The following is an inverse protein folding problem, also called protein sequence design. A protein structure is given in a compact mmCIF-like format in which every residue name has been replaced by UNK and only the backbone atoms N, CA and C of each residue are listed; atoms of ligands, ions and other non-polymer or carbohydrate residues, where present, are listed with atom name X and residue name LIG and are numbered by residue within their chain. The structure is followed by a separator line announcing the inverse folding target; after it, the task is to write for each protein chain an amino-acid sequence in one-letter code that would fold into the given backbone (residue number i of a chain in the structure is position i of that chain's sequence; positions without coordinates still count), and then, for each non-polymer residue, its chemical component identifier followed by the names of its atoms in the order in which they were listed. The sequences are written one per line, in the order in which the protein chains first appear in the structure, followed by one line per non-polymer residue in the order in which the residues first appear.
data_IF_804220050523
#
_entry.id   IF_804220050523
#
_cell.length_a   1.000
_cell.length_b   1.000
_cell.length_c   1.000
_cell.angle_alpha   90.00
_cell.angle_beta   90.00
_cell.angle_gamma   90.00
#
_symmetry.space_group_name_H-M   'P 1'
#
loop_
_entity.id
_entity.type
_entity.pdbx_description
1 polymer ?
#
# COMPACT_ATOMS: atom_id res chain seq x y z
N UNK A 1 -27.79 8.49 3.05
CA UNK A 1 -28.98 8.50 1.93
C UNK A 1 -29.98 9.33 2.07
N UNK A 2 -30.28 10.06 2.80
CA UNK A 2 -30.88 11.26 2.66
C UNK A 2 -30.70 12.23 1.88
N UNK A 3 -29.25 13.05 2.03
CA UNK A 3 -28.64 13.68 0.72
C UNK A 3 -29.18 12.80 -0.92
N UNK A 4 -28.78 11.99 -0.69
CA UNK A 4 -28.60 11.02 -2.53
C UNK A 4 -30.14 10.97 -3.05
N UNK A 5 -31.33 10.58 -1.55
CA UNK A 5 -32.43 10.58 -1.94
C UNK A 5 -33.14 12.14 -2.57
N UNK A 6 -32.90 12.72 -1.41
CA UNK A 6 -33.40 14.68 -2.03
C UNK A 6 -32.79 14.83 -3.09
N UNK A 7 -31.12 14.93 -3.33
CA UNK A 7 -30.52 15.35 -4.78
C UNK A 7 -31.14 14.15 -5.90
N UNK A 8 -31.33 12.89 -5.84
CA UNK A 8 -32.45 12.01 -6.94
C UNK A 8 -34.02 13.19 -7.27
N UNK A 9 -34.99 13.25 -5.92
CA UNK A 9 -35.86 14.05 -5.84
C UNK A 9 -35.78 15.15 -6.77
N UNK A 10 -34.79 16.20 -6.26
CA UNK A 10 -34.24 17.26 -7.33
C UNK A 10 -34.46 17.21 -9.03
N UNK A 11 -33.65 16.34 -9.22
CA UNK A 11 -33.30 16.31 -10.47
C UNK A 11 -33.86 15.13 -11.04
N UNK A 12 -35.10 14.78 -10.81
CA UNK A 12 -36.33 13.34 -11.33
C UNK A 12 -35.10 12.65 -11.81
N UNK A 13 -34.32 12.20 -11.02
CA UNK A 13 -33.67 11.13 -11.18
C UNK A 13 -34.14 9.83 -10.48
N UNK A 14 -33.85 8.66 -11.08
CA UNK A 14 -34.73 6.96 -10.30
C UNK A 14 -33.27 7.05 -9.40
N UNK A 15 -33.11 6.66 -8.20
CA UNK A 15 -32.73 5.91 -7.00
C UNK A 15 -32.68 4.66 -6.78
N UNK A 16 -32.13 3.82 -6.78
CA UNK A 16 -32.67 2.39 -6.41
C UNK A 16 -30.84 2.29 -5.16
N UNK A 17 -31.29 1.31 -4.07
CA UNK A 17 -30.56 1.07 -2.95
C UNK A 17 -29.74 -0.33 -3.82
N UNK A 18 -28.63 -0.85 -4.05
CA UNK A 18 -27.61 -1.80 -4.38
C UNK A 18 -28.01 -2.92 -3.55
N UNK A 19 -27.85 -4.17 -3.70
CA UNK A 19 -28.26 -5.47 -2.42
C UNK A 19 -26.58 -5.71 -2.57
N UNK A 20 -26.25 -6.57 -1.25
CA UNK A 20 -24.80 -6.90 -1.13
C UNK A 20 -24.67 -8.07 -2.44
N UNK A 21 -23.41 -8.59 -2.53
CA UNK A 21 -22.78 -9.45 -3.61
C UNK A 21 -23.57 -10.91 -3.45
N UNK A 22 -23.91 -10.86 -1.86
CA UNK A 22 -24.27 -12.39 -1.45
C UNK A 22 -25.62 -12.86 -2.35
N UNK A 23 -26.45 -11.46 -2.61
CA UNK A 23 -27.42 -11.82 -3.36
C UNK A 23 -27.66 -11.88 -4.26
N UNK A 24 -26.55 -11.87 -5.34
CA UNK A 24 -26.24 -12.08 -6.74
C UNK A 24 -25.45 -13.66 -6.86
N UNK A 25 -24.56 -13.91 -5.86
CA UNK A 25 -23.86 -15.24 -6.17
C UNK A 25 -23.54 -15.20 -4.57
N UNK A 26 -23.57 -16.37 -3.57
CA UNK A 26 -23.67 -17.06 -2.35
C UNK A 26 -21.72 -17.17 -2.17
N UNK A 27 -21.36 -17.71 -2.87
CA UNK A 27 -19.87 -18.02 -2.49
C UNK A 27 -18.71 -17.59 -4.01
N UNK A 28 -19.00 -16.17 -4.25
CA UNK A 28 -18.48 -15.78 -5.39
C UNK A 28 -17.16 -15.35 -4.50
N UNK A 29 -15.90 -15.40 -5.47
CA UNK A 29 -14.20 -15.39 -4.52
C UNK A 29 -13.85 -13.57 -5.73
N UNK A 30 -13.84 -12.73 -5.42
CA UNK A 30 -13.43 -11.56 -5.94
C UNK A 30 -11.85 -11.82 -6.30
N UNK A 31 -11.41 -11.22 -7.20
CA UNK A 31 -10.14 -11.02 -7.50
C UNK A 31 -9.58 -10.09 -6.91
N UNK A 32 -10.31 -9.09 -6.35
CA UNK A 32 -9.51 -8.10 -5.50
C UNK A 32 -10.74 -8.20 -4.54
N UNK A 33 -9.22 -8.35 -3.34
CA UNK A 33 -9.77 -8.83 -2.16
C UNK A 33 -10.35 -7.81 -0.98
N UNK A 34 -10.66 -7.86 0.23
CA UNK A 34 -11.10 -7.23 1.07
C UNK A 34 -13.12 -6.68 0.98
N UNK A 35 -13.70 -6.46 1.87
CA UNK A 35 -15.05 -6.67 2.11
C UNK A 35 -15.93 -5.45 1.52
N UNK A 36 -15.38 -4.36 1.33
CA UNK A 36 -15.65 -3.09 0.45
C UNK A 36 -15.81 -3.32 -1.17
N UNK A 37 -14.76 -4.38 -1.48
CA UNK A 37 -14.74 -4.89 -2.56
C UNK A 37 -16.07 -5.64 -3.51
N UNK A 38 -16.64 -6.21 -1.85
CA UNK A 38 -17.68 -7.45 -2.05
C UNK A 38 -19.32 -5.69 -2.82
N UNK A 39 -19.09 -4.72 -2.24
CA UNK A 39 -20.06 -3.61 -2.27
C UNK A 39 -19.67 -3.07 -4.17
N UNK A 40 -18.45 -3.01 -4.00
CA UNK A 40 -18.04 -2.18 -5.12
C UNK A 40 -18.15 -2.80 -6.51
N UNK A 41 -18.16 -4.62 -6.52
CA UNK A 41 -18.39 -5.57 -7.33
C UNK A 41 -19.97 -5.77 -7.45
N UNK A 42 -21.19 -5.49 -6.67
CA UNK A 42 -21.86 -5.45 -6.67
C UNK A 42 -23.09 -4.27 -7.08
N UNK A 43 -22.01 -3.15 -7.52
CA UNK A 43 -22.49 -2.13 -7.61
C UNK A 43 -22.36 -1.51 -8.79
N UNK A 44 -21.08 -2.16 -9.52
CA UNK A 44 -20.82 -3.06 -10.81
C UNK A 44 -21.16 -3.37 -11.85
N UNK A 45 -21.76 -4.43 -11.07
CA UNK A 45 -22.76 -5.22 -11.82
C UNK A 45 -23.97 -4.71 -12.24
N UNK A 46 -24.67 -3.94 -11.40
CA UNK A 46 -25.48 -3.50 -11.69
C UNK A 46 -25.89 -1.97 -11.93
N UNK A 47 -24.54 -1.43 -12.50
CA UNK A 47 -24.37 -0.20 -12.97
C UNK A 47 -24.74 -0.82 -14.64
N UNK A 48 -23.69 -1.79 -14.95
CA UNK A 48 -23.39 -2.47 -16.23
C UNK A 48 -24.61 -3.16 -16.45
N UNK A 49 -25.32 -4.15 -16.13
CA UNK A 49 -26.85 -4.42 -16.45
C UNK A 49 -27.53 -3.29 -16.94
N UNK A 50 -27.99 -2.06 -16.13
CA UNK A 50 -28.70 -1.18 -15.74
C UNK A 50 -28.42 -0.60 -17.74
N UNK A 51 -26.74 -0.43 -17.46
CA UNK A 51 -26.71 0.47 -18.72
C UNK A 51 -26.70 -0.45 -20.23
N UNK A 52 -26.54 -1.91 -19.97
CA UNK A 52 -27.14 -2.96 -20.99
C UNK A 52 -28.37 -2.79 -21.45
N UNK A 53 -29.21 -3.27 -20.40
CA UNK A 53 -31.04 -3.20 -20.79
C UNK A 53 -31.19 -1.57 -21.68
N UNK A 54 -31.02 -0.40 -20.65
CA UNK A 54 -31.08 0.78 -21.57
C UNK A 54 -30.29 0.75 -22.71
N UNK A 55 -29.70 0.06 -23.20
CA UNK A 55 -28.81 0.59 -24.49
C UNK A 55 -29.00 -0.56 -25.43
N UNK A 56 -29.84 -2.12 -24.94
CA UNK A 56 -30.72 -2.84 -25.74
C UNK A 56 -31.91 -2.53 -26.38
N UNK A 57 -33.07 -1.69 -25.26
CA UNK A 57 -34.17 -0.71 -25.69
C UNK A 57 -34.30 -0.15 -26.30
N UNK A 58 -32.91 0.85 -26.22
CA UNK A 58 -32.79 2.07 -27.14
C UNK A 58 -32.30 1.40 -29.00
N UNK A 59 -31.76 0.23 -29.04
CA UNK A 59 -31.36 -0.60 -30.10
C UNK A 59 -32.55 -0.92 -30.98
N UNK A 60 -33.61 -1.60 -30.04
CA UNK A 60 -34.83 -2.30 -30.41
C UNK A 60 -35.85 -1.25 -31.27
N UNK A 61 -35.60 0.22 -30.09
CA UNK A 61 -36.66 1.06 -30.67
C UNK A 61 -36.08 1.99 -31.85
N UNK A 62 -35.02 1.45 -32.21
CA UNK A 62 -34.63 2.56 -33.12
C UNK A 62 -33.66 3.88 -33.41
N UNK A 63 -33.68 4.26 -31.71
CA UNK A 63 -32.59 5.56 -31.43
C UNK A 63 -31.44 5.47 -31.54
N UNK A 64 -31.40 6.33 -32.46
CA UNK A 64 -30.02 6.53 -32.51
C UNK A 64 -28.83 6.93 -31.39
N UNK A 65 -27.44 6.29 -31.02
CA UNK A 65 -27.17 6.00 -30.07
C UNK A 65 -26.99 7.77 -29.64
N UNK A 66 -26.09 8.67 -28.52
CA UNK A 66 -26.58 9.71 -28.03
C UNK A 66 -25.51 10.45 -28.31
N UNK A 67 -25.35 11.20 -29.08
CA UNK A 67 -24.24 12.33 -29.82
C UNK A 67 -24.03 13.12 -29.11
N UNK A 68 -24.63 13.40 -27.83
CA UNK A 68 -24.51 14.33 -26.62
C UNK A 68 -24.94 14.10 -25.24
N UNK A 69 -24.06 14.65 -24.19
CA UNK A 69 -24.60 14.10 -23.03
C UNK A 69 -26.07 14.56 -22.58
N UNK A 70 -26.56 15.09 -23.15
CA UNK A 70 -28.35 15.80 -22.90
C UNK A 70 -29.15 14.95 -23.06
N UNK A 71 -28.51 13.68 -24.33
CA UNK A 71 -29.44 12.66 -24.51
C UNK A 71 -29.71 11.43 -23.65
N UNK A 72 -29.10 11.84 -21.99
CA UNK A 72 -28.93 10.95 -20.98
C UNK A 72 -30.09 11.38 -19.96
N UNK A 73 -31.27 12.27 -20.41
CA UNK A 73 -32.87 12.76 -20.02
C UNK A 73 -33.05 11.21 -19.23
N UNK A 74 -33.39 11.21 -18.07
CA UNK A 74 -34.17 10.25 -17.20
C UNK A 74 -35.28 10.61 -17.22
N UNK A 75 -36.01 9.86 -18.27
CA UNK A 75 -37.37 9.97 -18.34
C UNK A 75 -38.18 8.40 -17.52
N UNK A 76 -39.19 8.87 -17.24
CA UNK A 76 -39.81 7.56 -15.96
C UNK A 76 -40.51 6.61 -17.13
N UNK A 77 -39.89 5.71 -16.97
CA UNK A 77 -41.19 4.50 -17.57
C UNK A 77 -41.77 4.18 -16.41
N UNK A 78 -43.34 4.40 -16.10
CA UNK A 78 -44.02 3.60 -15.42
C UNK A 78 -43.68 2.21 -14.65
N UNK A 79 -43.40 2.97 -13.34
CA UNK A 79 -43.76 1.86 -12.40
C UNK A 79 -44.60 2.75 -11.16
N UNK A 80 -45.84 2.64 -10.62
CA UNK A 80 -46.74 3.51 -9.81
C UNK A 80 -45.71 4.74 -9.05
N UNK A 81 -46.24 6.17 -9.69
CA UNK A 81 -46.06 7.28 -8.46
C UNK A 81 -46.20 6.88 -7.45
N UNK A 82 -45.51 6.81 -5.98
CA UNK A 82 -45.86 7.17 -4.74
C UNK A 82 -45.04 7.83 -4.45
N UNK A 83 -46.00 9.49 -4.21
CA UNK A 83 -45.87 10.74 -3.54
C UNK A 83 -45.41 10.06 -2.19
N UNK A 84 -43.57 10.09 -1.93
CA UNK A 84 -43.60 10.21 -0.32
C UNK A 84 -43.99 11.22 0.46
N UNK A 85 -44.15 11.28 1.74
CA UNK A 85 -44.65 11.82 2.47
C UNK A 85 -43.23 12.66 3.27
N UNK A 86 -42.93 13.66 3.33
CA UNK A 86 -42.10 14.18 4.00
C UNK A 86 -40.54 13.17 4.80
N UNK A 87 -41.81 12.55 5.86
CA UNK A 87 -40.95 11.63 6.79
C UNK A 87 -40.74 10.17 6.58
N UNK A 88 -40.81 10.00 5.52
CA UNK A 88 -40.08 8.48 4.82
C UNK A 88 -39.66 8.42 3.79
N UNK A 89 -38.31 8.79 3.34
CA UNK A 89 -38.12 8.74 2.26
C UNK A 89 -37.69 6.82 2.09
N UNK A 90 -38.11 6.30 1.70
CA UNK A 90 -38.16 4.68 0.91
C UNK A 90 -37.47 5.07 -0.28
N UNK A 91 -35.97 3.96 -0.09
CA UNK A 91 -35.43 4.27 -1.38
C UNK A 91 -35.30 2.49 -1.80
N UNK A 92 -36.43 2.26 -2.86
CA UNK A 92 -36.45 0.86 -3.44
C UNK A 92 -34.78 0.05 -3.38
N UNK A 93 -34.94 -1.22 -3.28
CA UNK A 93 -33.77 -1.88 -3.20
C UNK A 93 -34.17 -2.74 -4.72
N UNK A 94 -32.84 -2.76 -5.39
CA UNK A 94 -33.08 -3.18 -6.81
C UNK A 94 -32.54 -5.30 -6.72
N UNK A 95 -33.83 -5.50 -7.29
CA UNK A 95 -33.44 -6.77 -7.59
C UNK A 95 -32.05 -7.62 -7.67
N UNK A 96 -31.60 -8.68 -7.35
CA UNK A 96 -30.29 -9.61 -7.88
C UNK A 96 -30.21 -9.60 -9.02
N UNK A 97 -29.35 -9.83 -9.90
CA UNK A 97 -28.95 -9.99 -11.40
C UNK A 97 -28.80 -11.41 -11.00
N UNK A 98 -29.03 -12.56 -11.81
CA UNK A 98 -28.60 -13.91 -12.23
C UNK A 98 -27.34 -13.62 -13.20
N UNK A 99 -26.00 -14.05 -12.63
CA UNK A 99 -24.97 -13.86 -12.98
C UNK A 99 -24.48 -14.52 -14.12
N UNK A 100 -23.75 -14.45 -15.28
CA UNK A 100 -23.14 -15.43 -16.68
C UNK A 100 -21.70 -15.67 -16.09
N UNK A 101 -21.43 -16.79 -16.63
CA UNK A 101 -20.16 -17.59 -16.27
C UNK A 101 -18.92 -16.54 -16.64
N UNK A 102 -19.60 -15.70 -17.84
CA UNK A 102 -18.23 -14.51 -18.02
C UNK A 102 -18.21 -13.56 -17.06
N UNK A 103 -19.23 -13.35 -16.45
CA UNK A 103 -19.51 -12.48 -15.47
C UNK A 103 -18.68 -12.58 -13.84
N UNK A 104 -19.16 -14.02 -13.90
CA UNK A 104 -18.64 -14.71 -12.20
C UNK A 104 -17.06 -14.63 -12.56
N UNK A 105 -16.43 -15.46 -14.32
CA UNK A 105 -14.95 -15.29 -14.17
C UNK A 105 -14.19 -14.03 -14.43
N UNK A 106 -14.81 -12.70 -15.00
CA UNK A 106 -14.27 -11.50 -15.08
C UNK A 106 -14.24 -10.70 -13.40
N UNK A 107 -15.24 -11.48 -12.10
CA UNK A 107 -15.04 -10.60 -11.08
C UNK A 107 -14.02 -11.81 -10.53
N UNK A 108 -13.90 -13.16 -10.68
CA UNK A 108 -12.91 -13.83 -10.01
C UNK A 108 -11.56 -13.26 -10.38
N UNK A 109 -11.46 -12.99 -12.00
CA UNK A 109 -9.92 -12.70 -12.87
C UNK A 109 -9.55 -11.63 -12.71
N UNK A 110 -10.49 -10.42 -11.67
CA UNK A 110 -10.29 -8.86 -11.82
C UNK A 110 -9.32 -8.66 -10.90
N UNK A 111 -8.36 -7.57 -11.50
CA UNK A 111 -7.23 -7.23 -11.06
C UNK A 111 -6.90 -5.76 -10.95
N UNK A 112 -6.79 -5.04 -9.60
CA UNK A 112 -6.81 -3.52 -9.38
C UNK A 112 -5.57 -3.04 -8.91
N UNK A 113 -4.60 -2.96 -9.68
CA UNK A 113 -3.01 -2.41 -8.77
C UNK A 113 -2.69 -1.56 -8.06
N UNK A 114 -2.53 -1.74 -6.42
CA UNK A 114 -2.68 -0.44 -5.35
C UNK A 114 -4.11 -0.46 -5.06
N UNK A 115 -4.63 -1.67 -4.77
CA UNK A 115 -6.22 -1.94 -4.20
C UNK A 115 -6.18 -3.38 -3.42
N UNK A 116 -6.13 -3.24 -2.37
CA UNK A 116 -6.03 -4.59 -1.31
C UNK A 116 -4.86 -6.03 -2.10
N UNK A 117 -3.88 -5.10 -2.16
CA UNK A 117 -3.15 -6.29 -3.27
C UNK A 117 -2.22 -6.89 -2.40
N UNK A 118 -1.53 -8.13 -2.53
CA UNK A 118 -0.62 -8.51 -1.84
C UNK A 118 0.52 -9.00 -2.95
N UNK A 119 1.82 -8.80 -2.37
CA UNK A 119 3.13 -9.13 -3.65
C UNK A 119 4.32 -9.53 -2.91
N UNK A 120 4.62 -10.83 -3.03
CA UNK A 120 5.81 -11.68 -2.34
C UNK A 120 6.73 -11.39 -3.48
N UNK A 121 7.98 -10.42 -2.76
CA UNK A 121 9.32 -9.92 -2.97
C UNK A 121 10.59 -9.96 -2.54
N UNK A 122 10.80 -10.98 -2.58
CA UNK A 122 12.20 -11.06 -1.88
C UNK A 122 12.00 -11.72 -0.33
N UNK A 123 11.14 -12.57 -0.25
CA UNK A 123 10.67 -13.44 1.06
C UNK A 123 9.88 -12.30 1.60
N UNK A 124 9.42 -11.19 1.36
CA UNK A 124 8.77 -10.16 1.99
C UNK A 124 6.93 -10.31 1.37
N UNK A 125 6.35 -10.12 2.36
CA UNK A 125 4.99 -9.99 1.81
C UNK A 125 4.73 -8.46 1.82
N UNK A 126 4.61 -7.80 0.65
CA UNK A 126 4.12 -6.38 0.54
C UNK A 126 2.20 -6.28 0.32
N UNK A 127 1.92 -5.71 1.34
CA UNK A 127 0.43 -5.45 1.29
C UNK A 127 -0.02 -3.82 0.60
N UNK A 128 -0.69 -3.71 -0.30
CA UNK A 128 -0.12 -2.18 -1.00
C UNK A 128 -2.31 -2.16 -1.23
N UNK A 129 -2.08 -0.79 -0.81
CA UNK A 129 -3.29 -0.35 -0.65
C UNK A 129 -3.61 1.32 -0.50
N UNK A 130 -3.73 1.87 -2.01
CA UNK A 130 -3.79 3.24 -1.96
C UNK A 130 -5.18 4.42 -0.97
N UNK A 131 -5.40 3.84 0.27
CA UNK A 131 -6.54 4.49 0.63
C UNK A 131 -6.04 5.76 1.79
N UNK A 132 -6.62 6.81 1.64
CA UNK A 132 -6.39 8.31 2.09
C UNK A 132 -7.74 9.42 2.50
N UNK A 133 -8.53 8.45 2.62
CA UNK A 133 -9.47 8.77 3.88
C UNK A 133 -9.80 8.22 5.37
N UNK A 134 -10.33 8.39 6.24
CA UNK A 134 -10.58 7.64 7.08
C UNK A 134 -11.04 6.57 7.28
N UNK A 135 -12.34 6.43 6.29
CA UNK A 135 -12.85 5.28 6.06
C UNK A 135 -12.37 4.04 5.24
N UNK A 136 -11.60 4.47 4.32
CA UNK A 136 -11.22 4.05 3.45
C UNK A 136 -9.83 3.38 4.35
N UNK A 137 -8.89 3.87 5.00
CA UNK A 137 -8.26 3.74 6.13
C UNK A 137 -8.50 2.31 6.88
N UNK A 138 -9.05 2.78 7.72
CA UNK A 138 -10.34 1.54 8.33
C UNK A 138 -10.18 -0.06 7.36
N UNK A 139 -11.22 0.14 6.38
CA UNK A 139 -11.37 -0.84 6.07
C UNK A 139 -9.59 -1.51 5.19
N UNK A 140 -9.10 -0.76 4.79
CA UNK A 140 -7.35 -0.97 4.65
C UNK A 140 -6.63 -2.05 5.52
N UNK A 141 -7.34 -1.12 6.69
CA UNK A 141 -6.79 -2.00 7.87
C UNK A 141 -6.95 -3.24 8.49
N UNK A 142 -8.37 -3.31 8.41
CA UNK A 142 -9.04 -4.67 8.43
C UNK A 142 -8.83 -6.20 7.26
N UNK A 143 -8.63 -5.43 6.38
CA UNK A 143 -8.07 -5.81 5.48
C UNK A 143 -6.98 -6.71 5.44
N UNK A 144 -6.24 -5.74 6.00
CA UNK A 144 -4.49 -5.99 6.20
C UNK A 144 -4.94 -6.86 7.31
N UNK A 145 -5.11 -6.83 8.63
CA UNK A 145 -5.47 -7.80 9.57
C UNK A 145 -5.87 -9.16 9.10
N UNK A 146 -6.97 -9.47 8.49
CA UNK A 146 -7.40 -10.55 7.94
C UNK A 146 -6.19 -10.94 6.93
N UNK A 147 -5.83 -10.50 6.02
CA UNK A 147 -5.00 -11.31 5.02
C UNK A 147 -3.26 -11.57 6.31
N UNK A 148 -3.17 -10.93 6.56
CA UNK A 148 -1.45 -11.56 7.68
C UNK A 148 -2.17 -12.20 9.18
N UNK A 149 -3.43 -12.60 9.26
CA UNK A 149 -3.93 -13.65 10.05
C UNK A 149 -4.23 -15.09 9.70
N UNK A 150 -4.56 -15.23 8.00
CA UNK A 150 -4.50 -15.86 7.00
C UNK A 150 -2.80 -16.51 7.32
N UNK A 151 -1.67 -15.47 6.95
CA UNK A 151 -0.35 -16.19 6.43
C UNK A 151 0.42 -16.43 8.19
N UNK A 152 -0.38 -15.81 9.00
CA UNK A 152 0.54 -16.28 10.39
C UNK A 152 0.39 -17.98 10.73
N UNK A 153 -0.68 -18.38 9.82
CA UNK A 153 -0.61 -19.91 10.33
C UNK A 153 0.71 -20.59 9.55
N UNK A 154 1.48 -19.78 9.11
CA UNK A 154 2.42 -20.45 8.23
C UNK A 154 3.63 -19.94 9.02
N UNK A 155 3.47 -18.59 10.29
CA UNK A 155 4.60 -18.37 10.99
C UNK A 155 4.55 -18.28 11.84
N UNK A 156 4.52 -19.08 12.85
CA UNK A 156 4.34 -19.20 14.43
C UNK A 156 4.44 -17.70 15.34
N UNK A 157 5.09 -17.42 15.49
CA UNK A 157 5.70 -15.85 16.65
C UNK A 157 6.84 -15.33 15.88
N UNK A 158 7.63 -15.65 14.24
CA UNK A 158 8.75 -14.75 14.06
C UNK A 158 8.53 -13.36 12.65
N UNK A 159 7.42 -12.96 13.22
CA UNK A 159 6.75 -11.81 12.11
C UNK A 159 7.09 -10.52 12.35
N UNK A 160 8.07 -9.66 11.42
CA UNK A 160 8.25 -8.17 11.68
C UNK A 160 7.35 -7.27 11.04
N UNK A 161 6.46 -6.50 11.30
CA UNK A 161 5.60 -5.77 10.56
C UNK A 161 5.83 -4.44 10.31
N UNK A 162 6.16 -4.23 9.26
CA UNK A 162 6.39 -2.68 8.57
C UNK A 162 5.31 -2.03 8.02
N UNK A 163 5.35 -0.44 8.85
CA UNK A 163 4.38 0.43 7.76
C UNK A 163 4.86 0.90 6.61
N UNK A 164 5.02 1.55 5.58
CA UNK A 164 5.50 2.85 4.70
C UNK A 164 4.37 3.47 4.60
N UNK A 165 3.91 4.69 5.18
CA UNK A 165 2.99 5.60 4.66
C UNK A 165 4.06 6.84 4.43
N UNK A 166 2.80 7.58 3.65
CA UNK A 166 2.85 9.19 3.26
C UNK A 166 1.24 9.46 3.12
N UNK A 167 0.81 10.50 2.70
CA UNK A 167 -0.64 11.25 2.43
C UNK A 167 0.23 12.65 1.84
N UNK A 168 -1.02 12.66 1.04
CA UNK A 168 -1.05 14.27 -0.25
C UNK A 168 -1.99 15.27 0.71
N UNK A 169 -1.22 16.86 0.21
CA UNK A 169 -2.47 17.79 0.55
C UNK A 169 -2.51 17.98 1.63
N UNK A 170 -3.50 18.84 1.95
CA UNK A 170 -3.45 19.22 3.95
C UNK A 170 -4.90 18.28 4.26
N UNK A 171 -4.21 17.01 4.24
CA UNK A 171 -5.12 15.75 5.03
C UNK A 171 -5.04 16.09 6.50
N UNK A 172 -5.58 15.30 7.15
CA UNK A 172 -5.43 15.55 8.64
C UNK A 172 -4.67 14.13 8.78
N UNK A 173 -3.03 14.19 9.13
CA UNK A 173 -2.46 13.41 9.13
C UNK A 173 -2.55 12.29 10.74
N UNK A 174 -2.95 12.95 11.49
CA UNK A 174 -3.26 12.45 12.94
C UNK A 174 -4.59 11.43 12.75
N UNK A 175 -5.47 11.91 12.23
CA UNK A 175 -6.77 11.35 12.21
C UNK A 175 -6.79 10.20 10.96
N UNK A 176 -5.52 10.36 9.71
CA UNK A 176 -5.51 9.06 8.97
C UNK A 176 -4.96 8.07 9.75
N UNK A 177 -3.42 8.44 10.37
CA UNK A 177 -2.95 7.80 11.02
C UNK A 177 -3.36 6.14 12.18
N UNK A 178 -4.19 7.13 12.90
CA UNK A 178 -5.06 6.78 14.25
C UNK A 178 -5.17 5.35 13.99
N UNK A 179 -6.38 5.18 12.95
CA UNK A 179 -6.56 3.44 12.93
C UNK A 179 -5.48 2.12 12.46
N UNK A 180 -4.36 2.86 11.66
CA UNK A 180 -2.86 2.21 11.91
C UNK A 180 -2.36 1.50 12.55
N UNK A 181 -2.22 2.19 13.98
CA UNK A 181 -1.70 1.86 15.06
C UNK A 181 -1.98 0.64 15.90
N UNK A 182 -3.56 0.26 15.27
CA UNK A 182 -3.38 -1.19 15.99
C UNK A 182 -3.26 -2.29 15.48
N UNK A 183 -2.53 -1.98 13.92
CA UNK A 183 -1.55 -3.10 12.92
C UNK A 183 -0.67 -4.31 13.82
N UNK A 184 -0.19 -3.18 14.90
CA UNK A 184 1.04 -3.98 15.89
C UNK A 184 2.07 -3.91 14.75
N UNK A 185 2.73 -2.67 14.43
CA UNK A 185 4.05 -2.80 13.85
C UNK A 185 5.18 -2.46 14.42
N UNK A 186 6.07 -3.09 14.22
CA UNK A 186 7.82 -3.22 14.68
C UNK A 186 8.65 -1.88 14.38
N UNK A 187 8.26 -1.76 13.01
CA UNK A 187 8.89 -0.09 12.43
C UNK A 187 7.75 0.78 11.16
N UNK A 188 8.09 2.04 11.36
CA UNK A 188 7.31 2.84 10.66
C UNK A 188 8.07 3.47 9.95
N UNK A 189 8.05 3.80 8.14
CA UNK A 189 8.96 4.15 7.12
C UNK A 189 8.03 5.10 6.77
N UNK A 190 8.85 6.52 6.52
CA UNK A 190 8.53 6.96 5.73
C UNK A 190 8.96 8.02 4.89
N UNK A 191 8.55 8.03 3.94
CA UNK A 191 9.01 8.89 2.52
C UNK A 191 8.37 10.06 1.34
N UNK A 192 8.96 10.62 0.64
CA UNK A 192 8.15 11.26 -0.38
C UNK A 192 7.42 10.25 -1.26
N UNK A 193 6.63 10.64 -2.04
CA UNK A 193 6.15 9.89 -2.99
C UNK A 193 6.78 10.17 -4.51
N UNK A 194 7.89 9.98 -4.36
CA UNK A 194 9.07 9.99 -5.47
C UNK A 194 8.91 8.47 -5.36
N UNK A 195 9.50 7.81 -6.77
CA UNK A 195 10.06 6.34 -6.51
C UNK A 195 11.84 6.35 -6.45
N UNK A 196 11.93 7.37 -7.09
CA UNK A 196 13.56 7.22 -6.92
C UNK A 196 13.86 8.59 -6.84
N UNK A 197 15.19 8.96 -6.30
CA UNK A 197 15.78 10.47 -5.97
C UNK A 197 16.00 11.14 -7.24
N UNK A 198 15.88 10.35 -8.07
CA UNK A 198 15.99 11.17 -9.59
C UNK A 198 14.50 10.82 -10.23
N UNK A 199 13.78 11.70 -10.35
CA UNK A 199 12.41 11.81 -10.83
C UNK A 199 12.87 11.44 -12.39
N UNK A 200 12.46 10.29 -12.92
CA UNK A 200 12.69 10.42 -13.97
C UNK A 200 11.52 10.02 -15.04
N UNK A 201 10.19 10.42 -14.38
CA UNK A 201 8.43 10.73 -15.04
C UNK A 201 8.15 11.85 -14.88
N UNK A 202 7.79 12.91 -16.14
CA UNK A 202 7.12 13.57 -16.05
C UNK A 202 6.04 13.99 -15.34
N UNK A 203 5.24 12.12 -15.31
CA UNK A 203 4.02 12.37 -14.39
C UNK A 203 4.16 12.36 -12.57
N UNK A 204 5.79 12.33 -12.26
CA UNK A 204 5.58 12.23 -10.75
C UNK A 204 6.48 14.10 -10.52
N UNK A 205 6.71 14.69 -11.41
CA UNK A 205 6.96 16.38 -11.23
C UNK A 205 5.66 17.26 -10.96
N UNK A 206 5.63 17.48 -9.66
CA UNK A 206 4.84 18.03 -9.03
C UNK A 206 5.27 19.68 -9.38
N UNK A 207 5.03 20.31 -10.32
CA UNK A 207 5.93 21.65 -10.42
C UNK A 207 5.18 22.65 -9.29
N UNK A 208 4.15 22.45 -8.44
CA UNK A 208 3.83 23.50 -7.45
C UNK A 208 4.24 22.50 -5.81
N UNK A 209 5.30 21.85 -5.91
CA UNK A 209 5.59 21.01 -4.93
C UNK A 209 7.21 21.10 -4.86
N UNK A 210 7.82 21.65 -4.07
CA UNK A 210 9.01 21.03 -4.27
C UNK A 210 9.35 19.92 -3.05
N UNK A 211 10.72 19.57 -3.58
CA UNK A 211 11.14 17.91 -2.93
C UNK A 211 11.17 18.33 -1.69
N UNK A 212 11.88 19.48 -1.16
CA UNK A 212 11.93 20.05 0.25
C UNK A 212 10.60 19.82 0.93
N UNK A 213 9.79 20.27 0.47
CA UNK A 213 7.90 20.48 1.10
C UNK A 213 7.98 18.94 1.18
N UNK A 214 7.71 18.03 0.64
CA UNK A 214 7.82 16.52 0.33
C UNK A 214 8.45 16.04 1.61
N UNK A 215 9.59 16.14 1.72
CA UNK A 215 10.57 15.56 2.60
C UNK A 215 9.31 16.31 4.24
N UNK A 216 9.86 17.32 4.65
CA UNK A 216 8.93 18.14 5.65
C UNK A 216 7.61 17.78 6.27
N UNK A 217 6.88 17.23 4.94
CA UNK A 217 5.82 16.50 5.29
C UNK A 217 6.13 14.91 5.88
N UNK A 218 6.88 14.75 4.93
CA UNK A 218 6.97 13.26 5.91
C UNK A 218 7.48 12.98 7.02
N UNK A 219 8.57 14.29 7.18
CA UNK A 219 8.82 14.18 8.80
C UNK A 219 7.98 14.58 10.14
N UNK A 220 7.27 15.44 9.49
CA UNK A 220 5.68 15.78 10.12
C UNK A 220 4.72 14.59 10.39
N UNK A 221 4.68 13.34 9.23
CA UNK A 221 3.35 12.69 9.26
C UNK A 221 4.43 11.07 10.15
N UNK A 222 6.13 11.22 10.53
CA UNK A 222 6.71 10.59 11.47
C UNK A 222 5.90 10.98 12.92
N UNK A 223 6.84 12.03 13.25
CA UNK A 223 6.38 12.92 14.49
C UNK A 223 5.37 12.70 15.11
N UNK A 224 4.43 12.39 13.76
CA UNK A 224 2.85 12.19 14.15
C UNK A 224 2.47 11.13 14.79
N UNK A 225 3.18 10.26 13.67
CA UNK A 225 3.01 9.03 14.02
C UNK A 225 3.33 7.89 15.76
N UNK A 226 4.68 8.79 15.94
CA UNK A 226 5.51 8.80 17.23
C UNK A 226 4.59 8.75 18.43
N UNK A 227 3.54 10.12 18.23
CA UNK A 227 3.06 10.47 18.91
C UNK A 227 1.72 9.47 19.41
N UNK A 228 1.12 9.30 18.03
CA UNK A 228 0.31 8.35 18.38
C UNK A 228 0.34 7.22 18.77
N UNK A 229 1.69 6.50 18.93
CA UNK A 229 1.96 5.35 19.58
C UNK A 229 2.04 5.97 20.86
N UNK A 230 3.12 7.05 21.50
CA UNK A 230 2.90 7.14 22.95
C UNK A 230 1.46 7.18 23.38
N UNK A 231 0.52 7.67 22.64
CA UNK A 231 -1.03 8.20 23.25
C UNK A 231 -1.53 6.62 23.67
N UNK A 232 -1.20 5.49 22.71
CA UNK A 232 -1.40 4.23 22.53
C UNK A 232 -1.02 3.55 24.06
N UNK A 233 0.54 4.14 24.66
CA UNK A 233 1.05 2.94 25.32
C UNK A 233 0.17 3.84 26.80
N UNK A 234 -0.10 4.78 26.94
CA UNK A 234 -0.51 5.40 27.80
C UNK A 234 -1.59 5.16 28.70
N UNK A 235 -2.53 4.71 27.63
CA UNK A 235 -3.85 4.32 27.37
C UNK A 235 -3.95 2.73 28.32
N UNK A 236 -3.02 1.79 27.40
CA UNK A 236 -2.80 0.49 27.64
C UNK A 236 -2.20 0.26 29.30
N UNK A 237 -1.24 1.05 29.94
CA UNK A 237 -0.77 0.93 30.93
C UNK A 237 -1.61 0.75 32.24
N UNK A 238 -2.57 1.91 32.15
CA UNK A 238 -4.07 2.10 33.26
C UNK A 238 -4.48 0.79 33.85
N UNK A 239 -4.81 -0.35 32.89
CA UNK A 239 -5.40 -1.70 32.71
C UNK A 239 -4.75 -2.65 32.82
N UNK A 240 -3.55 -3.37 32.81
CA UNK A 240 -3.24 -4.60 32.91
C UNK A 240 -2.36 -5.10 34.03
N UNK A 241 -3.04 -5.90 34.67
CA UNK A 241 -2.52 -6.91 35.63
C UNK A 241 -1.55 -7.85 35.01
N UNK A 242 -0.58 -8.12 35.54
CA UNK A 242 0.48 -8.70 35.06
C UNK A 242 0.15 -10.55 34.49
N UNK A 243 0.35 -11.03 33.39
CA UNK A 243 0.47 -12.17 33.27
C UNK A 243 1.96 -12.13 31.80
N UNK A 244 2.51 -12.90 32.40
CA UNK A 244 3.96 -12.32 31.71
C UNK A 244 4.26 -13.83 30.56
N UNK A 245 4.55 -12.74 29.53
CA UNK A 245 5.39 -13.26 28.93
C UNK A 245 6.61 -12.47 28.04
N UNK A 246 7.47 -11.28 28.81
CA UNK A 246 8.17 -10.66 28.40
C UNK A 246 9.25 -11.07 27.64
N UNK A 247 9.37 -11.39 26.25
CA UNK A 247 9.73 -11.86 24.68
C UNK A 247 10.61 -10.31 24.63
N UNK A 248 11.88 -10.16 24.59
CA UNK A 248 12.74 -8.90 23.94
C UNK A 248 12.33 -9.12 22.96
N UNK A 249 11.70 -7.96 22.45
CA UNK A 249 10.80 -7.46 21.36
C UNK A 249 11.45 -6.22 21.18
N UNK A 250 12.30 -6.16 19.63
CA UNK A 250 12.91 -5.31 19.61
C UNK A 250 12.36 -3.84 19.54
N UNK A 251 13.35 -2.50 19.65
CA UNK A 251 13.05 -1.40 19.85
C UNK A 251 11.90 -0.79 18.89
N UNK A 252 11.34 -0.69 19.06
CA UNK A 252 10.07 0.66 18.09
C UNK A 252 11.21 0.99 17.01
N UNK A 253 11.25 1.21 15.48
CA UNK A 253 11.88 1.84 14.84
C UNK A 253 11.08 2.80 14.02
N UNK A 254 11.75 4.17 13.85
CA UNK A 254 10.59 4.74 12.84
C UNK A 254 12.30 5.69 12.34
N UNK A 255 11.66 5.30 10.78
CA UNK A 255 12.75 6.21 9.72
C UNK A 255 12.08 6.92 9.08
N UNK A 256 12.87 7.90 8.69
CA UNK A 256 13.13 8.52 7.14
C UNK A 256 13.59 8.21 6.20
N UNK A 257 13.12 8.28 5.01
CA UNK A 257 13.84 8.15 4.05
C UNK A 257 13.69 8.82 2.76
N UNK A 258 14.53 9.28 1.84
CA UNK A 258 14.70 10.04 0.44
C UNK A 258 13.61 9.60 -0.34
N UNK A 259 13.69 8.57 -0.61
CA UNK A 259 12.54 7.80 -1.54
C UNK A 259 12.16 6.79 -1.40
N UNK A 260 10.92 6.26 -2.14
CA UNK A 260 10.59 4.38 -2.12
C UNK A 260 11.32 3.48 -2.22
N UNK A 261 12.18 3.74 -3.17
CA UNK A 261 13.57 3.04 -3.62
C UNK A 261 14.29 2.96 -2.19
N UNK A 262 14.75 4.19 -1.86
CA UNK A 262 15.55 3.71 -0.28
C UNK A 262 14.98 2.74 0.72
N UNK A 263 13.49 3.29 1.17
CA UNK A 263 12.70 1.85 2.22
C UNK A 263 12.88 0.84 1.42
N UNK A 264 12.13 0.50 0.33
CA UNK A 264 11.88 -0.50 -0.24
C UNK A 264 13.25 -1.48 -0.47
N UNK A 265 14.65 -0.74 -0.62
CA UNK A 265 15.80 -1.46 -0.69
C UNK A 265 16.68 -1.37 0.95
N UNK A 266 15.89 -0.80 1.74
CA UNK A 266 16.19 -1.04 3.76
C UNK A 266 15.68 -2.29 4.10
N UNK A 267 14.20 -2.50 3.39
CA UNK A 267 13.46 -3.40 4.02
C UNK A 267 13.97 -4.76 3.48
N UNK A 268 14.78 -4.83 1.66
CA UNK A 268 14.52 -6.44 1.24
C UNK A 268 16.19 -6.08 1.58
N UNK A 269 17.06 -5.56 1.77
CA UNK A 269 18.64 -5.74 1.70
C UNK A 269 18.84 -6.22 2.92
N UNK A 270 18.33 -5.84 4.05
CA UNK A 270 18.23 -6.21 6.18
C UNK A 270 18.23 -7.84 5.99
N UNK A 271 19.52 -8.14 6.93
CA UNK A 271 19.83 -9.64 7.04
C UNK A 271 18.69 -10.46 7.32
N UNK A 272 17.75 -10.12 7.65
CA UNK A 272 16.52 -11.47 7.91
C UNK A 272 16.42 -12.14 6.58
N UNK A 273 16.46 -11.20 5.16
CA UNK A 273 16.88 -11.70 4.15
C UNK A 273 17.79 -13.07 4.08
N UNK A 274 19.18 -12.33 4.23
CA UNK A 274 20.32 -13.75 4.00
C UNK A 274 20.20 -15.14 5.11
N UNK A 275 19.59 -14.96 6.22
CA UNK A 275 19.48 -15.91 7.06
C UNK A 275 17.85 -16.97 6.64
N UNK A 276 16.72 -16.20 5.59
CA UNK A 276 16.17 -16.72 5.23
C UNK A 276 16.67 -17.84 3.88
N UNK A 277 17.66 -16.84 2.97
CA UNK A 277 18.12 -17.88 2.18
C UNK A 277 19.08 -18.95 2.48
N UNK A 278 19.80 -19.05 3.37
CA UNK A 278 20.42 -19.64 4.07
C UNK A 278 19.37 -21.18 4.74
N UNK A 279 18.18 -20.66 5.27
CA UNK A 279 17.35 -21.13 5.81
C UNK A 279 16.64 -22.42 4.44
N UNK A 280 16.15 -21.66 3.61
CA UNK A 280 15.50 -22.68 2.41
C UNK A 280 16.46 -23.13 1.68
N UNK A 281 17.72 -22.73 1.59
CA UNK A 281 18.98 -23.88 0.79
C UNK A 281 19.13 -25.05 1.77
N UNK A 282 19.17 -24.90 3.10
CA UNK A 282 19.13 -26.29 4.10
C UNK A 282 18.22 -26.91 4.36
N UNK A 283 17.10 -26.70 4.19
CA UNK A 283 15.48 -27.01 3.81
C UNK A 283 15.19 -27.71 2.43
N UNK A 284 16.00 -26.98 1.71
CA UNK A 284 16.24 -27.86 0.04
C UNK A 284 17.21 -29.05 -0.07
N UNK A 285 18.16 -29.30 0.94
CA UNK A 285 18.78 -30.23 0.89
C UNK A 285 20.23 -30.31 -0.24
N UNK A 286 20.43 -28.72 -0.64
CA UNK A 286 21.87 -28.50 -1.14
C UNK A 286 22.86 -28.49 -0.27
N UNK A 287 23.67 -29.88 0.26
CA UNK A 287 24.64 -29.63 0.62
C UNK A 287 26.16 -28.90 -0.58
N UNK A 288 26.04 -27.96 -0.43
CA UNK A 288 27.41 -27.30 -1.03
C UNK A 288 28.45 -27.10 0.20
N UNK A 289 29.29 -28.29 -0.05
CA UNK A 289 30.40 -28.37 0.58
C UNK A 289 31.40 -27.50 1.26
N UNK A 290 32.00 -26.66 2.29
CA UNK A 290 32.37 -25.96 3.01
C UNK A 290 34.16 -26.34 2.51
N UNK A 291 34.51 -24.90 1.87
CA UNK A 291 36.12 -24.57 1.39
C UNK A 291 35.82 -23.80 0.39
N UNK A 292 35.81 -22.09 0.63
CA UNK A 292 37.01 -21.78 0.66
C UNK A 292 36.94 -20.43 1.62
N UNK A 293 37.49 -20.61 2.87
CA UNK A 293 38.08 -19.31 3.44
C UNK A 293 39.16 -19.38 3.04
N UNK A 294 40.07 -18.00 2.27
CA UNK A 294 41.03 -18.05 1.81
C UNK A 294 41.54 -17.12 2.58
N UNK A 295 42.23 -16.80 3.87
CA UNK A 295 43.14 -15.68 4.59
C UNK A 295 44.87 -16.20 3.85
N UNK A 296 44.81 -15.41 2.85
CA UNK A 296 46.40 -15.35 2.29
C UNK A 296 47.42 -13.84 3.06
N UNK A 297 48.11 -14.64 3.95
CA UNK A 297 49.32 -14.00 4.28
C UNK A 297 50.55 -14.62 3.97
N UNK A 298 51.71 -13.48 3.58
CA UNK A 298 52.85 -13.41 3.27
C UNK A 298 53.71 -14.07 2.19
N UNK A 299 54.23 -13.25 1.33
CA UNK A 299 55.29 -12.68 1.15
C UNK A 299 56.40 -13.88 0.01
N UNK A 300 57.48 -12.86 -0.80
CA UNK A 300 58.51 -13.24 -1.48
C UNK A 300 58.18 -14.57 -2.46
N UNK A 301 58.69 -13.76 -3.77
CA UNK A 301 59.69 -13.33 -4.29
C UNK A 301 60.05 -13.31 -5.74
N UNK A 302 60.70 -12.11 -6.23
CA UNK A 302 61.36 -11.94 -7.72
C UNK A 302 60.98 -12.16 -9.08
N UNK A 303 60.52 -11.41 -9.65
CA UNK A 303 61.23 -10.98 -10.92
C UNK A 303 59.80 -10.13 -12.33
N UNK A 304 60.52 -9.37 -12.45
CA UNK A 304 61.08 -8.62 -13.67
C UNK A 304 60.70 -8.57 -14.75
N UNK A 305 60.58 -7.05 -14.91
CA UNK A 305 60.70 -6.25 -16.22
C UNK A 305 59.30 -5.33 -16.37
N UNK A 306 59.89 -3.80 -15.92
CA UNK A 306 59.52 -3.05 -16.66
C UNK A 306 57.84 -2.24 -17.65
N UNK A 307 57.87 -1.06 -17.00
CA UNK A 307 56.60 -0.44 -17.55
C UNK A 307 55.81 0.95 -16.78
N UNK A 308 57.20 1.83 -16.63
CA UNK A 308 56.79 3.30 -16.23
C UNK A 308 55.31 3.84 -16.28
N UNK A 309 54.99 4.85 -15.70
CA UNK A 309 54.83 6.01 -15.62
C UNK A 309 53.48 6.66 -14.58
N UNK A 310 53.99 7.23 -13.97
CA UNK A 310 52.81 8.85 -13.47
C UNK A 310 52.31 9.22 -12.90
N UNK A 311 52.24 9.88 -11.89
CA UNK A 311 52.02 10.37 -10.71
C UNK A 311 50.99 11.40 -11.13
N UNK A 312 49.63 11.68 -10.16
CA UNK A 312 48.79 12.81 -9.84
C UNK A 312 49.01 14.17 -10.88
N UNK A 313 47.45 14.35 -10.72
CA UNK A 313 47.35 15.75 -10.71
C UNK A 313 46.04 16.07 -9.72
N UNK A 314 45.97 16.40 -8.39
CA UNK A 314 45.19 17.46 -8.16
C UNK A 314 44.20 18.34 -9.01
N UNK A 315 43.21 18.33 -8.98
CA UNK A 315 43.06 19.74 -9.37
C UNK A 315 41.84 19.91 -7.88
N UNK A 316 41.96 20.87 -6.91
CA UNK A 316 40.89 21.37 -6.12
C UNK A 316 40.42 22.78 -6.92
N UNK A 317 39.19 22.60 -6.70
CA UNK A 317 38.22 24.05 -7.47
C UNK A 317 37.52 24.01 -5.88
N UNK A 318 37.55 25.38 -4.94
CA UNK A 318 37.19 26.42 -4.35
C UNK A 318 36.01 26.98 -4.72
N UNK A 319 34.51 25.95 -3.88
CA UNK A 319 33.57 26.95 -4.79
C UNK A 319 32.83 27.48 -2.92
N UNK A 320 32.57 28.87 -2.74
CA UNK A 320 32.34 29.67 -2.15
C UNK A 320 31.47 29.34 -0.95
N UNK A 321 31.10 29.95 0.53
CA UNK A 321 30.06 29.60 1.08
C UNK A 321 28.71 30.60 0.77
N UNK A 322 28.23 29.30 1.03
CA UNK A 322 26.51 29.73 0.98
C UNK A 322 25.80 28.55 1.95
N UNK A 323 25.25 29.46 3.11
CA UNK A 323 25.04 28.59 4.54
C UNK A 323 23.93 27.85 4.23
N UNK A 324 24.27 26.46 3.81
CA UNK A 324 23.27 25.42 3.48
C UNK A 324 22.77 24.96 4.42
N UNK A 325 22.01 24.36 4.65
CA UNK A 325 20.74 23.64 5.67
C UNK A 325 21.55 22.28 6.13
N UNK A 326 22.29 21.46 7.15
CA UNK A 326 22.99 20.25 7.62
C UNK A 326 21.53 19.37 6.93
N UNK A 327 22.04 19.02 5.92
CA UNK A 327 20.51 17.71 5.35
C UNK A 327 21.50 16.33 6.44
N UNK A 328 20.59 15.64 7.10
CA UNK A 328 20.82 14.62 7.81
C UNK A 328 21.50 13.27 7.77
N UNK A 329 22.21 13.53 6.34
CA UNK A 329 22.94 12.44 5.55
C UNK A 329 23.85 11.33 6.41
N UNK A 330 24.28 11.52 8.10
CA UNK A 330 25.01 10.79 8.47
C UNK A 330 23.93 9.80 9.51
N UNK A 331 22.72 10.00 9.48
CA UNK A 331 21.55 9.33 10.34
C UNK A 331 21.41 8.08 9.46
N UNK A 332 20.96 8.24 8.38
CA UNK A 332 20.56 7.46 7.33
C UNK A 332 21.30 6.25 7.21
N UNK A 333 22.65 6.24 7.08
CA UNK A 333 23.50 5.11 6.66
C UNK A 333 24.18 4.19 8.08
N UNK A 334 23.46 5.01 9.65
CA UNK A 334 24.21 4.40 10.39
C UNK A 334 23.41 3.20 10.88
N UNK A 335 22.14 2.54 9.92
CA UNK A 335 20.78 1.83 10.81
C UNK A 335 21.36 0.53 10.17
N UNK A 336 22.54 0.33 9.64
CA UNK A 336 22.15 -1.01 8.52
C UNK A 336 22.91 -2.09 9.30
N UNK A 337 23.74 -1.83 10.81
CA UNK A 337 24.21 -3.28 11.80
C UNK A 337 23.58 -3.18 12.66
N UNK A 338 22.21 -3.52 12.91
CA UNK A 338 21.41 -4.58 13.89
C UNK A 338 21.19 -5.84 13.72
N UNK A 339 22.21 -6.71 13.02
CA UNK A 339 22.19 -7.79 12.95
C UNK A 339 22.27 -8.96 14.05
N UNK A 340 22.04 -8.36 15.24
CA UNK A 340 21.91 -9.30 16.26
C UNK A 340 20.52 -9.68 16.95
N UNK A 341 19.67 -8.31 16.46
CA UNK A 341 18.46 -8.31 16.93
C UNK A 341 17.15 -9.00 15.77
N UNK A 342 17.71 -9.37 14.95
CA UNK A 342 17.14 -9.52 13.44
C UNK A 342 17.01 -11.40 13.75
N UNK A 343 17.60 -11.86 14.69
CA UNK A 343 17.49 -13.57 14.15
C UNK A 343 16.30 -14.67 14.20
N UNK A 344 15.15 -13.65 14.94
CA UNK A 344 14.14 -14.48 15.40
C UNK A 344 13.44 -14.25 14.34
N UNK A 345 13.81 -13.53 13.60
CA UNK A 345 12.50 -12.71 12.54
C UNK A 345 12.47 -14.33 11.53
N UNK A 346 11.40 -15.02 11.05
CA UNK A 346 10.90 -15.90 9.81
C UNK A 346 10.29 -15.16 8.53
N UNK A 347 9.57 -13.70 9.05
CA UNK A 347 8.71 -13.70 8.02
C UNK A 347 8.37 -11.74 7.95
N UNK A 348 8.66 -10.99 7.25
CA UNK A 348 8.52 -9.57 7.05
C UNK A 348 7.14 -9.48 6.72
N UNK A 349 6.25 -8.63 6.86
CA UNK A 349 4.64 -8.02 6.21
C UNK A 349 4.82 -6.28 6.40
N UNK A 350 4.78 -5.97 5.10
CA UNK A 350 4.68 -4.33 4.93
C UNK A 350 3.50 -4.17 4.44
N UNK A 351 3.08 -2.81 5.18
CA UNK A 351 1.15 -2.50 4.97
C UNK A 351 2.69 -0.93 4.44
N UNK A 352 1.91 -0.62 2.80
CA UNK A 352 2.24 0.40 1.92
C UNK A 352 0.86 1.59 1.91
N UNK A 353 0.15 2.16 2.34
CA UNK A 353 -0.48 2.86 2.37
C UNK A 353 -0.51 4.20 2.40
N UNK A 354 -1.94 5.16 2.58
CA UNK A 354 -1.97 6.83 2.66
C UNK A 354 -1.93 7.74 1.63
N UNK A 355 -1.55 7.06 0.47
CA UNK A 355 -1.18 7.59 -1.03
C UNK A 355 -1.36 6.81 -1.97
N UNK A 356 -2.11 7.29 -3.39
CA UNK A 356 -2.20 6.29 -4.75
C UNK A 356 -0.92 6.79 -5.17
N UNK A 357 -0.38 7.93 -4.78
CA UNK A 357 1.25 7.90 -5.61
C UNK A 357 2.50 7.48 -4.68
N UNK A 358 2.42 7.10 -3.93
CA UNK A 358 2.96 6.18 -2.96
C UNK A 358 2.96 4.75 -2.97
N UNK A 359 1.79 4.00 -3.31
CA UNK A 359 1.47 2.87 -3.48
C UNK A 359 1.90 2.67 -5.59
N UNK A 360 1.38 3.56 -6.24
CA UNK A 360 2.14 3.23 -7.46
C UNK A 360 3.17 3.78 -7.83
N UNK A 361 4.12 4.42 -7.18
CA UNK A 361 5.65 4.11 -6.75
C UNK A 361 6.09 2.95 -6.34
N UNK A 362 5.81 2.48 -4.98
CA UNK A 362 6.24 1.22 -4.90
C UNK A 362 6.13 0.18 -5.70
N UNK A 363 4.87 -0.43 -6.22
CA UNK A 363 4.67 -1.24 -7.23
C UNK A 363 5.42 -0.86 -8.33
N UNK A 364 6.31 0.42 -9.19
CA UNK A 364 7.07 0.52 -10.25
C UNK A 364 8.24 -0.35 -9.53
N UNK A 365 8.92 0.05 -8.21
CA UNK A 365 10.05 -0.06 -7.68
C UNK A 365 10.41 -2.00 -7.06
N UNK A 366 8.87 -2.33 -6.83
CA UNK A 366 8.96 -3.71 -6.18
C UNK A 366 9.00 -5.05 -7.71
N UNK A 367 8.28 -4.40 -8.81
CA UNK A 367 7.69 -4.93 -10.73
C UNK A 367 9.34 -4.63 -11.02
N UNK A 368 10.33 -3.97 -10.78
CA UNK A 368 11.54 -3.40 -11.15
C UNK A 368 12.64 -4.48 -10.41
N UNK A 369 12.00 -5.22 -9.27
CA UNK A 369 12.76 -6.46 -8.67
C UNK A 369 12.36 -7.73 -8.51
N UNK A 370 11.48 -8.15 -10.05
CA UNK A 370 11.16 -9.07 -9.73
C UNK A 370 11.39 -9.74 -11.14
N UNK A 371 11.75 -8.63 -12.03
CA UNK A 371 12.91 -9.02 -13.27
C UNK A 371 14.40 -9.07 -12.83
#
# INVERSE_FOLDING_TARGET
MRLLAERALEKGAVLHQCQDLSAYHRSLKLGIKGYVQTLNAALALQLCHTWMLKYKERFINNKAPPKDQSDMSLGPESTASVTPSADQMYIPTVSPITLTQNEVKGLEECVWLGRNQVMNVSGVSFYLDGAHTVESIQQCVEWFKTETETEKSNYRDGVYRILLYNCTGDRDSFTLMKPLVSCGFDAALFCPNLAYEISVSADQTNYTVTKESQCKRCITNKETFDELLRQQQNIGGSNSMETGTTGNKAEFQSLFFSSISECINWICKRKWYENRVVSEKLIKGDLLNNSEVCINRDSTDASGINGTCISDTKVTNRVESGQGLQTGDEDVYKYVNQASEDADIQHVEVLITGSLHLVGGALRVLWERQL
#
